data_IF_234495703501
#
_entry.id   IF_234495703501
#
_cell.length_a   1.000
_cell.length_b   1.000
_cell.length_c   1.000
_cell.angle_alpha   90.00
_cell.angle_beta   90.00
_cell.angle_gamma   90.00
#
_symmetry.space_group_name_H-M   'P 1'
#
loop_
_entity.id
_entity.type
_entity.pdbx_description
1 polymer ?
#
# COMPACT_ATOMS: atom_id res chain seq x y z
N UNK A 1 11.87 -12.60 -49.25
CA UNK A 1 11.79 -13.96 -48.30
C UNK A 1 12.67 -14.52 -47.88
N UNK A 2 13.18 -13.71 -46.71
CA UNK A 2 14.46 -13.69 -45.98
C UNK A 2 14.51 -14.76 -45.07
N UNK A 3 15.96 -15.51 -45.44
CA UNK A 3 15.76 -16.64 -44.73
C UNK A 3 16.34 -16.99 -43.40
N UNK A 4 15.24 -17.47 -42.62
CA UNK A 4 15.17 -17.74 -41.44
C UNK A 4 16.25 -18.92 -40.82
N UNK A 5 17.07 -19.59 -41.97
CA UNK A 5 17.85 -21.09 -41.47
C UNK A 5 19.13 -20.40 -41.06
N UNK A 6 19.30 -19.12 -41.27
CA UNK A 6 20.82 -18.51 -40.89
C UNK A 6 21.10 -18.06 -39.67
N UNK A 7 20.18 -17.48 -38.99
CA UNK A 7 19.83 -16.68 -37.44
C UNK A 7 20.07 -17.77 -36.56
N UNK A 8 19.09 -18.89 -36.57
CA UNK A 8 18.92 -19.73 -35.75
C UNK A 8 19.70 -20.68 -35.12
N UNK A 9 21.29 -20.90 -36.48
CA UNK A 9 22.54 -21.11 -36.12
C UNK A 9 23.66 -20.52 -34.99
N UNK A 10 22.96 -18.89 -34.75
CA UNK A 10 23.90 -18.20 -34.28
C UNK A 10 23.72 -18.04 -33.14
N UNK A 11 22.11 -18.70 -32.92
CA UNK A 11 22.35 -18.50 -31.55
C UNK A 11 22.20 -19.34 -30.48
N UNK A 12 22.55 -20.85 -31.31
CA UNK A 12 22.91 -22.39 -30.54
C UNK A 12 24.63 -22.37 -30.20
N UNK A 13 25.26 -21.43 -30.59
CA UNK A 13 26.45 -22.08 -30.39
C UNK A 13 27.26 -20.85 -29.12
N UNK A 14 26.31 -20.04 -28.61
CA UNK A 14 26.55 -19.35 -27.18
C UNK A 14 26.44 -19.86 -26.11
N UNK A 15 25.79 -21.27 -26.16
CA UNK A 15 24.83 -21.43 -24.97
C UNK A 15 26.11 -22.91 -24.21
N UNK A 16 27.41 -23.26 -25.75
CA UNK A 16 28.00 -24.50 -25.31
C UNK A 16 29.63 -24.18 -24.43
N UNK A 17 29.96 -23.04 -24.43
CA UNK A 17 30.93 -22.68 -23.78
C UNK A 17 31.42 -22.14 -23.01
N UNK A 18 30.17 -21.94 -21.84
CA UNK A 18 30.07 -21.54 -20.38
C UNK A 18 29.82 -22.81 -19.28
N UNK A 19 30.74 -23.97 -19.13
CA UNK A 19 30.95 -24.55 -18.59
C UNK A 19 32.63 -25.13 -18.04
N UNK A 20 32.23 -25.22 -16.82
CA UNK A 20 33.91 -25.57 -16.31
C UNK A 20 34.95 -25.02 -16.05
N UNK A 21 35.20 -24.38 -14.92
CA UNK A 21 36.69 -25.23 -13.83
C UNK A 21 36.09 -25.77 -12.61
N UNK A 22 36.01 -26.65 -12.50
CA UNK A 22 36.86 -27.23 -11.06
C UNK A 22 38.33 -28.15 -11.37
N UNK A 23 39.17 -27.30 -10.64
CA UNK A 23 40.54 -28.34 -10.36
C UNK A 23 41.20 -27.91 -9.19
N UNK A 24 41.06 -28.77 -8.17
CA UNK A 24 41.99 -29.00 -7.19
C UNK A 24 42.71 -28.23 -6.34
N UNK A 25 42.20 -28.30 -4.76
CA UNK A 25 43.47 -28.74 -3.54
C UNK A 25 45.08 -29.07 -3.83
N UNK A 26 45.53 -28.14 -2.92
CA UNK A 26 46.85 -28.47 -1.94
C UNK A 26 48.27 -27.84 -2.27
N UNK A 27 48.57 -27.37 -1.04
CA UNK A 27 49.83 -27.52 -0.66
C UNK A 27 51.09 -27.10 -0.91
N UNK A 28 51.85 -26.03 -0.56
CA UNK A 28 53.36 -26.39 0.64
C UNK A 28 54.00 -24.68 1.02
N UNK A 29 54.29 -24.41 2.15
CA UNK A 29 55.09 -24.43 3.17
C UNK A 29 56.30 -23.74 2.35
N UNK A 30 56.89 -22.57 3.36
CA UNK A 30 58.01 -22.31 3.89
C UNK A 30 57.58 -20.95 4.91
N UNK A 31 57.85 -21.35 6.14
CA UNK A 31 59.04 -21.25 7.31
C UNK A 31 59.15 -19.74 7.63
N UNK A 32 58.36 -19.63 8.91
CA UNK A 32 59.59 -19.52 10.33
C UNK A 32 59.86 -18.64 10.94
N UNK A 33 59.40 -18.24 12.49
CA UNK A 33 59.88 -17.72 13.46
C UNK A 33 59.49 -17.54 14.20
N UNK A 34 59.37 -17.59 15.64
CA UNK A 34 58.66 -17.69 16.74
C UNK A 34 58.59 -15.70 17.44
N UNK A 35 57.87 -15.74 18.43
CA UNK A 35 57.84 -15.57 19.52
C UNK A 35 56.28 -15.06 19.81
N UNK A 36 56.53 -15.79 21.66
CA UNK A 36 55.00 -15.71 22.27
C UNK A 36 54.55 -13.41 22.82
N UNK A 37 53.28 -13.60 22.75
CA UNK A 37 52.61 -13.28 23.70
C UNK A 37 52.79 -11.72 23.93
N UNK A 38 51.87 -10.90 23.53
CA UNK A 38 51.25 -9.51 24.30
C UNK A 38 49.87 -9.05 23.60
N UNK A 39 49.17 -9.53 24.65
CA UNK A 39 47.31 -9.15 24.51
C UNK A 39 47.19 -7.57 24.30
N UNK A 40 46.76 -7.22 23.15
CA UNK A 40 46.45 -5.85 23.16
C UNK A 40 44.70 -5.78 22.00
N UNK A 41 43.83 -5.97 22.79
CA UNK A 41 42.43 -6.50 22.03
C UNK A 41 42.67 -5.70 20.87
N UNK A 42 42.03 -5.98 19.63
CA UNK A 42 41.46 -5.35 18.93
C UNK A 42 40.71 -4.56 19.29
N UNK A 43 39.96 -3.98 19.42
CA UNK A 43 38.29 -2.73 20.04
C UNK A 43 38.31 -3.36 18.33
N UNK A 44 37.28 -4.12 18.30
CA UNK A 44 36.45 -4.54 17.52
C UNK A 44 35.67 -3.06 17.78
N UNK A 45 35.40 -1.89 16.68
CA UNK A 45 33.90 -1.60 16.60
C UNK A 45 32.91 -2.32 16.46
N UNK A 46 32.30 -2.91 17.76
CA UNK A 46 31.19 -3.09 17.43
C UNK A 46 30.21 -1.88 16.64
N UNK A 47 30.42 -2.05 15.45
CA UNK A 47 29.30 -1.46 14.61
C UNK A 47 28.10 -1.58 15.76
N UNK A 48 27.56 -0.79 16.09
CA UNK A 48 26.05 -1.23 17.18
C UNK A 48 25.24 -1.37 15.63
N UNK A 49 24.65 -2.54 15.81
CA UNK A 49 23.89 -3.28 14.82
C UNK A 49 22.75 -2.56 15.24
N UNK A 50 22.29 -1.62 14.49
CA UNK A 50 21.13 -0.82 14.53
C UNK A 50 19.67 -1.45 14.70
N UNK A 51 19.40 -1.95 16.10
CA UNK A 51 18.54 -2.93 16.55
C UNK A 51 17.47 -2.39 16.16
N UNK A 52 16.82 -3.32 14.64
CA UNK A 52 15.87 -3.39 13.67
C UNK A 52 14.54 -2.99 14.34
N UNK A 53 13.65 -2.04 13.66
CA UNK A 53 12.17 -2.14 14.63
C UNK A 53 11.33 -3.07 14.58
N UNK A 54 11.94 -4.58 14.65
CA UNK A 54 11.18 -5.73 14.14
C UNK A 54 9.60 -5.75 14.95
N UNK A 55 9.49 -4.81 16.12
CA UNK A 55 8.46 -4.88 17.12
C UNK A 55 7.17 -3.71 17.12
N UNK A 56 6.40 -3.84 16.14
CA UNK A 56 5.14 -3.00 16.02
C UNK A 56 4.11 -3.25 17.43
N UNK A 57 3.94 -2.49 18.04
CA UNK A 57 2.96 -2.30 19.33
C UNK A 57 1.90 -2.57 18.69
N UNK A 58 0.70 -3.48 18.92
CA UNK A 58 -0.82 -3.47 18.90
C UNK A 58 -1.30 -3.65 19.54
N UNK A 59 -1.92 -3.02 20.73
CA UNK A 59 -3.17 -2.96 21.40
C UNK A 59 -4.13 -4.09 20.98
N UNK A 60 -4.63 -5.46 20.93
CA UNK A 60 -5.53 -6.26 19.90
C UNK A 60 -7.37 -5.29 20.60
N UNK A 61 -7.25 -5.31 21.66
CA UNK A 61 -8.42 -4.67 22.37
C UNK A 61 -9.21 -3.37 21.73
N UNK A 62 -8.44 -2.57 21.48
CA UNK A 62 -8.28 -1.19 21.17
C UNK A 62 -8.67 -1.53 19.23
N UNK A 63 -7.79 -2.23 18.45
CA UNK A 63 -8.19 -2.40 17.24
C UNK A 63 -8.72 -3.71 16.85
N UNK A 64 -9.47 -4.15 17.53
CA UNK A 64 -10.21 -5.75 17.73
C UNK A 64 -11.22 -5.37 16.12
N UNK A 65 -12.02 -4.47 16.18
CA UNK A 65 -13.06 -4.82 15.54
C UNK A 65 -12.38 -4.48 13.77
N UNK A 66 -11.17 -3.53 13.76
CA UNK A 66 -10.32 -3.58 12.53
C UNK A 66 -9.87 -4.92 12.06
N UNK A 67 -9.03 -5.41 12.93
CA UNK A 67 -8.53 -6.70 12.69
C UNK A 67 -9.79 -7.66 12.84
N UNK A 68 -10.83 -7.92 13.08
CA UNK A 68 -11.60 -8.57 12.97
C UNK A 68 -12.00 -8.67 11.12
N UNK A 69 -12.19 -7.66 10.90
CA UNK A 69 -12.64 -7.33 9.51
C UNK A 69 -11.64 -7.81 8.50
N UNK A 70 -10.39 -7.15 8.74
CA UNK A 70 -8.91 -7.70 8.23
C UNK A 70 -8.82 -8.94 7.65
N UNK A 71 -9.66 -9.91 8.48
CA UNK A 71 -9.59 -11.48 8.33
C UNK A 71 -10.67 -11.79 7.46
N UNK A 72 -11.88 -11.18 7.33
CA UNK A 72 -12.90 -11.36 6.17
C UNK A 72 -13.00 -10.60 5.03
N UNK A 73 -11.42 -10.04 4.56
CA UNK A 73 -11.47 -9.28 3.17
C UNK A 73 -11.34 -10.59 2.41
N UNK A 74 -11.94 -10.48 1.08
CA UNK A 74 -11.68 -11.22 0.07
C UNK A 74 -10.00 -11.37 -0.49
N UNK A 75 -9.72 -12.44 -0.98
CA UNK A 75 -8.43 -12.53 -1.35
C UNK A 75 -8.26 -10.69 -2.54
N UNK A 76 -8.85 -10.98 -3.40
CA UNK A 76 -8.97 -9.55 -4.61
C UNK A 76 -8.40 -8.65 -3.96
N UNK A 77 -8.99 -7.96 -2.67
CA UNK A 77 -8.48 -6.58 -2.14
C UNK A 77 -6.63 -6.63 -1.78
N UNK A 78 -6.30 -7.95 -1.98
CA UNK A 78 -4.84 -8.00 -1.31
C UNK A 78 -4.13 -8.49 -2.56
N UNK A 79 -4.52 -8.76 -4.05
CA UNK A 79 -3.84 -9.05 -4.90
C UNK A 79 -2.67 -8.44 -5.47
N UNK A 80 -2.17 -7.39 -4.93
CA UNK A 80 -0.56 -6.82 -5.35
C UNK A 80 0.17 -7.25 -4.07
N UNK A 81 -0.44 -7.73 -2.66
CA UNK A 81 0.37 -8.06 -1.97
C UNK A 81 0.61 -9.31 -1.48
N UNK A 82 -0.18 -10.41 -2.36
CA UNK A 82 -0.41 -11.73 -2.52
C UNK A 82 -0.20 -12.12 -0.36
N UNK A 83 -0.98 -11.30 0.12
CA UNK A 83 -1.34 -11.74 1.73
C UNK A 83 -2.83 -12.30 1.64
N UNK A 84 -2.35 -13.91 2.17
CA UNK A 84 -3.65 -15.05 1.77
C UNK A 84 -4.41 -14.21 2.94
N UNK A 85 -5.60 -15.01 2.88
CA UNK A 85 -6.57 -15.01 4.36
C UNK A 85 -5.76 -15.75 5.52
N UNK A 86 -5.50 -16.76 5.11
CA UNK A 86 -4.85 -17.61 5.76
C UNK A 86 -3.70 -16.79 6.92
N UNK A 87 -2.91 -15.93 5.88
CA UNK A 87 -1.65 -15.31 6.77
C UNK A 87 -2.75 -14.45 7.44
N UNK A 88 -3.20 -13.23 7.28
CA UNK A 88 -4.19 -12.51 7.71
C UNK A 88 -4.65 -13.29 9.15
N UNK A 89 -5.40 -14.01 9.33
CA UNK A 89 -5.75 -15.25 10.34
C UNK A 89 -4.90 -15.03 11.07
N UNK A 90 -3.39 -15.70 11.11
CA UNK A 90 -2.45 -16.23 11.77
C UNK A 90 -1.98 -14.54 12.52
N UNK A 91 -2.17 -13.82 11.54
CA UNK A 91 -1.82 -12.52 11.74
C UNK A 91 -2.09 -11.61 13.33
N UNK A 92 -3.68 -11.93 12.98
CA UNK A 92 -4.33 -11.14 14.09
C UNK A 92 -4.39 -12.54 15.37
N UNK A 93 -4.49 -13.42 15.12
CA UNK A 93 -4.11 -14.45 16.35
C UNK A 93 -2.95 -14.35 16.99
N UNK A 94 -2.16 -13.89 16.44
CA UNK A 94 -0.46 -13.47 16.97
C UNK A 94 -0.75 -12.17 17.67
N UNK A 95 -1.51 -11.00 16.94
CA UNK A 95 -1.72 -9.84 18.10
C UNK A 95 -2.46 -9.74 18.97
N UNK A 96 -3.70 -11.29 19.06
CA UNK A 96 -4.53 -11.30 19.78
C UNK A 96 -3.54 -11.73 20.88
N UNK A 97 -3.08 -12.72 21.21
CA UNK A 97 -1.67 -13.36 21.98
C UNK A 97 -0.99 -12.28 22.42
N UNK A 98 -0.26 -11.53 21.80
CA UNK A 98 1.05 -11.15 21.98
C UNK A 98 1.10 -9.38 22.51
N UNK A 99 -0.11 -8.67 22.16
CA UNK A 99 -0.45 -7.07 22.01
C UNK A 99 1.28 -6.46 20.97
N UNK A 100 1.43 -6.99 19.90
CA UNK A 100 2.62 -6.96 18.88
C UNK A 100 2.66 -7.52 17.77
N UNK A 101 3.24 -7.40 16.65
CA UNK A 101 3.24 -8.17 15.54
C UNK A 101 4.98 -8.28 15.58
N UNK A 102 5.50 -8.90 14.95
CA UNK A 102 7.01 -9.10 14.20
C UNK A 102 6.89 -8.75 12.89
N UNK A 103 7.88 -7.93 12.61
CA UNK A 103 7.90 -7.18 10.85
C UNK A 103 9.02 -7.32 10.48
N UNK A 104 10.32 -8.52 10.45
CA UNK A 104 11.28 -8.89 10.05
C UNK A 104 11.38 -8.90 8.59
N UNK A 105 10.34 -9.12 7.48
CA UNK A 105 10.88 -9.38 6.62
C UNK A 105 10.90 -8.00 5.74
N UNK A 106 12.46 -8.32 5.45
CA UNK A 106 13.04 -7.04 4.59
C UNK A 106 12.55 -6.82 3.25
N UNK A 107 11.52 -7.77 2.76
CA UNK A 107 10.77 -7.26 1.26
C UNK A 107 9.59 -7.46 1.24
N UNK A 108 8.73 -7.52 2.41
CA UNK A 108 6.73 -7.73 2.78
C UNK A 108 6.89 -7.06 4.55
N UNK A 109 5.52 -6.28 4.47
CA UNK A 109 5.06 -5.87 5.49
C UNK A 109 6.11 -4.81 6.20
N UNK A 110 5.79 -3.39 6.43
CA UNK A 110 5.72 -2.65 7.03
C UNK A 110 4.79 -1.87 7.06
N UNK A 111 4.25 -2.73 8.45
CA UNK A 111 2.95 -1.76 8.74
C UNK A 111 2.73 -0.26 9.24
N UNK A 112 2.53 0.53 8.56
CA UNK A 112 2.60 2.21 8.66
C UNK A 112 2.62 2.83 9.68
N UNK A 113 1.16 2.24 9.87
CA UNK A 113 0.16 2.33 10.73
C UNK A 113 -1.01 1.45 11.36
N UNK A 114 -1.22 1.88 12.33
CA UNK A 114 -2.31 0.89 12.67
C UNK A 114 -3.41 1.70 14.12
N UNK A 115 -4.73 2.54 13.23
CA UNK A 115 -5.18 2.65 14.67
C UNK A 115 -6.72 1.82 14.60
N UNK A 116 -7.13 2.05 15.75
CA UNK A 116 -9.00 1.81 15.52
C UNK A 116 -9.58 1.60 14.13
N UNK A 117 -9.60 2.79 13.45
CA UNK A 117 -10.23 2.91 12.27
C UNK A 117 -9.67 2.24 10.85
N UNK A 118 -8.32 2.16 10.93
CA UNK A 118 -7.49 2.25 9.52
C UNK A 118 -6.34 1.59 9.65
N UNK A 119 -5.69 0.80 8.81
CA UNK A 119 -4.50 0.19 8.63
C UNK A 119 -3.83 0.59 7.74
N UNK A 120 -2.63 1.22 7.50
CA UNK A 120 -2.11 0.81 6.25
C UNK A 120 -0.66 0.19 6.65
N UNK A 121 -0.11 -0.58 4.96
CA UNK A 121 1.13 -0.88 5.00
C UNK A 121 1.61 -0.47 3.47
N UNK A 122 2.99 -0.54 3.94
CA UNK A 122 3.69 0.05 2.74
C UNK A 122 4.90 -1.13 2.61
N UNK A 123 5.34 -1.33 0.89
CA UNK A 123 6.50 -1.71 -0.06
C UNK A 123 6.92 -0.34 -0.43
N UNK A 124 8.39 -0.87 -0.78
CA UNK A 124 8.74 0.02 -2.21
C UNK A 124 8.16 1.34 -2.58
N UNK A 125 7.18 0.29 -3.28
CA UNK A 125 6.63 1.33 -4.41
C UNK A 125 5.02 1.03 -4.44
N UNK A 126 4.59 0.90 -3.19
CA UNK A 126 2.86 0.50 -2.77
C UNK A 126 2.22 0.26 -1.78
N UNK A 127 1.41 1.07 -1.74
CA UNK A 127 0.80 1.21 -0.53
C UNK A 127 -0.86 0.51 -0.18
N UNK A 128 -0.80 -0.16 0.64
CA UNK A 128 -2.16 -0.54 1.30
C UNK A 128 -2.70 -0.54 2.17
N UNK A 129 -4.32 0.08 2.12
CA UNK A 129 -5.19 0.68 3.21
C UNK A 129 -6.31 -0.23 3.37
N UNK A 130 -6.87 -0.23 4.76
CA UNK A 130 -8.24 -1.31 4.92
C UNK A 130 -8.51 0.12 6.08
N UNK A 131 -9.79 0.97 5.80
CA UNK A 131 -10.25 1.94 6.63
C UNK A 131 -11.55 1.58 6.81
N UNK A 132 -11.96 1.34 7.71
CA UNK A 132 -13.60 1.78 8.77
C UNK A 132 -14.61 2.43 9.02
N UNK A 133 -15.28 2.66 8.41
CA UNK A 133 -16.46 4.07 8.71
C UNK A 133 -17.58 3.47 9.35
N UNK A 134 -18.21 3.98 10.99
CA UNK A 134 -18.65 3.37 11.72
C UNK A 134 -20.14 4.50 11.54
N UNK A 135 -21.25 3.80 11.03
CA UNK A 135 -22.84 4.43 11.36
C UNK A 135 -23.26 4.31 12.54
N UNK A 136 -23.20 2.77 12.77
CA UNK A 136 -23.37 2.14 14.24
C UNK A 136 -23.09 1.40 15.06
N UNK A 137 -23.40 1.02 15.64
CA UNK A 137 -23.26 -0.24 16.63
C UNK A 137 -23.18 -1.32 15.52
N UNK A 138 -22.16 -2.16 15.17
CA UNK A 138 -21.92 -3.17 14.05
C UNK A 138 -22.14 -2.76 12.78
N UNK A 139 -22.52 -1.61 12.41
CA UNK A 139 -23.00 -1.32 11.05
C UNK A 139 -21.48 -0.57 10.18
N UNK A 140 -20.53 -0.85 10.00
CA UNK A 140 -19.83 0.02 9.21
C UNK A 140 -19.85 -0.10 7.41
N UNK A 141 -18.83 1.15 7.26
CA UNK A 141 -18.55 1.14 5.58
C UNK A 141 -17.12 0.45 5.92
N UNK A 142 -16.61 -0.09 4.87
CA UNK A 142 -15.93 -0.86 4.92
C UNK A 142 -15.20 -0.47 3.24
N UNK A 143 -13.51 0.61 3.43
CA UNK A 143 -12.64 0.46 2.23
C UNK A 143 -11.54 -0.19 2.40
N UNK A 144 -11.03 -0.46 1.03
CA UNK A 144 -9.72 -0.92 1.03
C UNK A 144 -9.56 -0.35 0.00
N UNK A 145 -8.05 0.25 -0.32
CA UNK A 145 -7.37 1.03 -1.49
C UNK A 145 -5.82 0.83 -1.90
N UNK A 146 -5.63 -0.48 -2.85
CA UNK A 146 -4.33 -0.81 -2.81
C UNK A 146 -4.02 0.07 -4.35
N UNK A 147 -2.88 0.65 -3.74
CA UNK A 147 -2.14 1.49 -4.40
C UNK A 147 -0.89 1.08 -5.12
N UNK A 148 -0.70 1.00 -6.32
CA UNK A 148 0.06 0.63 -7.27
C UNK A 148 0.77 1.51 -8.39
N UNK A 149 1.92 1.90 -8.24
CA UNK A 149 2.30 3.19 -9.35
C UNK A 149 1.09 4.27 -9.06
N UNK A 150 0.91 4.56 -10.49
CA UNK A 150 -0.58 6.04 -10.67
C UNK A 150 -1.92 4.81 -10.36
N UNK A 151 -1.74 3.87 -9.89
CA UNK A 151 -3.30 3.32 -9.79
C UNK A 151 -4.04 3.33 -8.50
N UNK A 152 -5.19 2.79 -8.45
CA UNK A 152 -6.26 3.19 -6.90
C UNK A 152 -6.74 1.52 -7.59
N UNK A 153 -6.94 0.49 -6.86
CA UNK A 153 -7.59 -0.31 -6.60
C UNK A 153 -8.95 -0.11 -5.33
N UNK A 154 -9.81 0.82 -5.47
CA UNK A 154 -10.59 1.20 -4.37
C UNK A 154 -12.10 -0.05 -4.31
N UNK A 155 -11.67 -1.17 -3.31
CA UNK A 155 -13.13 -2.03 -3.10
C UNK A 155 -13.54 -1.69 -1.81
N UNK A 156 -15.01 -1.61 -1.95
CA UNK A 156 -15.71 -1.27 -0.68
C UNK A 156 -16.83 -2.34 -0.29
N UNK A 157 -16.70 -2.40 0.74
CA UNK A 157 -17.81 -3.45 1.60
C UNK A 157 -18.97 -2.76 2.67
N UNK A 158 -20.01 -3.42 2.92
CA UNK A 158 -20.83 -3.27 4.11
C UNK A 158 -20.37 -4.16 4.92
N UNK A 159 -20.04 -3.71 6.51
CA UNK A 159 -20.15 -4.80 7.53
C UNK A 159 -21.30 -4.77 8.23
N UNK A 160 -22.28 -5.27 8.16
CA UNK A 160 -23.50 -5.53 9.37
C UNK A 160 -23.12 -7.22 9.51
N UNK A 161 -23.56 -7.00 11.38
CA UNK A 161 -23.75 -7.52 12.06
C UNK A 161 -23.22 -9.34 11.50
N UNK A 162 -21.64 -8.66 11.51
CA UNK A 162 -20.59 -9.59 11.57
C UNK A 162 -19.96 -10.42 9.64
N UNK A 163 -21.12 -9.67 8.63
CA UNK A 163 -20.97 -10.45 7.46
C UNK A 163 -20.58 -8.71 7.08
N UNK A 164 -19.46 -9.42 5.78
CA UNK A 164 -19.20 -8.15 5.23
C UNK A 164 -19.81 -8.79 3.61
N UNK A 165 -19.80 -7.83 3.02
CA UNK A 165 -21.07 -8.12 1.24
C UNK A 165 -20.88 -6.60 0.97
N UNK A 166 -19.72 -7.02 -0.45
CA UNK A 166 -19.49 -6.26 -1.29
C UNK A 166 -20.43 -5.15 -1.73
N UNK A 167 -19.95 -3.84 -1.92
CA UNK A 167 -20.89 -2.54 -2.14
C UNK A 167 -19.92 -1.71 -3.45
N UNK A 168 -20.89 -0.77 -4.18
CA UNK A 168 -20.13 -0.09 -5.13
C UNK A 168 -19.54 1.36 -4.35
N UNK A 169 -18.53 1.48 -5.13
CA UNK A 169 -17.84 3.22 -4.39
C UNK A 169 -19.09 4.33 -4.79
N UNK A 170 -19.62 4.00 -5.58
CA UNK A 170 -20.85 5.14 -6.51
C UNK A 170 -21.73 5.33 -5.40
N UNK A 171 -22.17 4.56 -4.73
CA UNK A 171 -23.57 4.56 -3.70
C UNK A 171 -22.79 5.12 -2.82
N UNK A 172 -21.29 5.62 -2.31
CA UNK A 172 -20.84 6.48 -0.85
C UNK A 172 -20.36 8.12 -1.79
N UNK A 173 -20.66 7.83 -2.88
CA UNK A 173 -19.32 8.86 -3.04
C UNK A 173 -20.02 9.80 -4.65
N UNK A 174 -21.11 9.10 -5.19
CA UNK A 174 -21.56 9.50 -6.47
C UNK A 174 -20.72 9.71 -7.92
N UNK A 175 -20.91 10.34 -8.80
CA UNK A 175 -19.96 10.57 -9.53
C UNK A 175 -19.05 11.78 -9.02
N UNK A 176 -18.55 11.60 -8.33
CA UNK A 176 -17.88 12.31 -7.25
C UNK A 176 -17.08 13.65 -8.20
N UNK A 177 -16.71 13.51 -9.60
CA UNK A 177 -15.61 13.88 -10.36
C UNK A 177 -16.92 15.05 -10.77
N UNK A 178 -18.05 15.07 -11.00
CA UNK A 178 -19.02 15.90 -11.73
C UNK A 178 -19.52 16.96 -10.47
N UNK A 179 -18.77 16.75 -9.28
CA UNK A 179 -19.42 18.01 -8.19
C UNK A 179 -18.24 18.73 -8.22
N UNK A 180 -17.36 18.38 -8.85
CA UNK A 180 -16.22 19.27 -8.77
C UNK A 180 -16.87 20.59 -10.64
N UNK A 181 -17.38 19.74 -11.18
CA UNK A 181 -17.78 20.87 -12.42
C UNK A 181 -18.31 22.24 -11.95
N UNK A 182 -17.88 23.67 -12.41
CA UNK A 182 -18.78 24.88 -12.54
C UNK A 182 -19.75 24.66 -13.84
N UNK A 183 -19.54 23.84 -14.35
CA UNK A 183 -20.54 23.93 -15.57
C UNK A 183 -20.03 22.45 -16.55
N UNK A 184 -21.25 22.09 -17.00
CA UNK A 184 -21.51 20.67 -18.00
C UNK A 184 -21.63 20.62 -19.01
N UNK A 185 -20.16 22.11 -19.58
CA UNK A 185 -20.12 21.19 -21.17
C UNK A 185 -19.16 20.28 -21.57
N UNK A 186 -19.30 19.71 -22.31
CA UNK A 186 -18.43 18.59 -23.25
C UNK A 186 -17.26 18.55 -22.50
N UNK A 187 -16.33 19.55 -22.98
CA UNK A 187 -14.50 19.96 -22.98
C UNK A 187 -14.62 19.93 -21.16
N UNK A 188 -15.66 20.49 -20.25
CA UNK A 188 -15.51 20.26 -19.11
C UNK A 188 -15.53 18.78 -18.32
N UNK A 189 -16.21 18.02 -19.41
CA UNK A 189 -16.40 16.68 -18.26
C UNK A 189 -15.38 15.97 -19.15
N UNK A 190 -14.98 15.67 -20.63
CA UNK A 190 -13.72 15.58 -21.17
C UNK A 190 -12.39 15.57 -19.99
N UNK A 191 -12.42 17.02 -19.79
CA UNK A 191 -11.05 17.38 -18.94
C UNK A 191 -10.72 16.12 -17.55
N UNK A 192 -12.40 15.81 -16.89
CA UNK A 192 -12.50 14.74 -15.80
C UNK A 192 -11.88 13.67 -16.16
N UNK A 193 -12.50 13.25 -17.04
CA UNK A 193 -12.40 11.68 -18.00
C UNK A 193 -11.07 11.15 -17.69
N UNK A 194 -10.39 12.58 -18.89
CA UNK A 194 -8.72 12.52 -19.10
C UNK A 194 -7.81 12.31 -17.89
N UNK A 195 -8.48 12.95 -17.22
CA UNK A 195 -7.78 13.23 -15.48
C UNK A 195 -7.99 11.75 -14.40
N UNK A 196 -9.30 10.80 -14.79
CA UNK A 196 -9.52 10.16 -13.98
C UNK A 196 -8.56 9.49 -12.93
N UNK A 197 -6.93 9.41 -13.38
CA UNK A 197 -6.04 8.40 -13.01
C UNK A 197 -5.57 9.43 -11.78
N UNK A 198 -5.27 10.62 -12.22
CA UNK A 198 -5.09 11.18 -11.27
C UNK A 198 -5.53 11.46 -10.12
N UNK A 199 -6.38 10.69 -9.45
CA UNK A 199 -6.81 10.99 -8.22
C UNK A 199 -6.66 10.47 -6.82
N UNK A 200 -6.02 11.00 -5.92
CA UNK A 200 -5.48 10.59 -4.86
C UNK A 200 -7.04 10.33 -3.67
N UNK A 201 -7.02 9.25 -2.95
CA UNK A 201 -7.81 8.96 -2.11
C UNK A 201 -6.88 8.69 -0.22
N UNK A 202 -7.73 9.83 0.33
CA UNK A 202 -7.02 9.48 1.64
C UNK A 202 -8.32 9.26 2.99
N UNK A 203 -8.33 7.73 3.24
CA UNK A 203 -9.38 7.21 3.89
C UNK A 203 -8.56 6.88 5.05
N UNK A 204 -7.58 7.91 5.82
CA UNK A 204 -6.95 7.48 7.22
C UNK A 204 -7.83 8.47 8.63
N UNK A 205 -8.71 9.08 8.38
CA UNK A 205 -9.40 10.01 9.07
C UNK A 205 -10.59 8.86 9.41
N UNK A 206 -11.83 9.02 10.81
CA UNK A 206 -12.54 7.91 11.18
C UNK A 206 -14.03 8.68 10.36
N UNK A 207 -13.74 9.78 10.12
CA UNK A 207 -14.86 10.69 9.69
C UNK A 207 -15.13 11.35 8.63
N UNK A 208 -13.81 11.58 8.05
CA UNK A 208 -13.47 12.52 6.70
C UNK A 208 -12.85 11.50 5.11
N UNK A 209 -13.18 11.78 4.70
CA UNK A 209 -12.62 10.98 3.31
C UNK A 209 -12.35 12.33 2.33
N UNK A 210 -10.78 12.60 2.02
CA UNK A 210 -10.90 13.56 1.06
C UNK A 210 -9.98 12.56 -0.55
N UNK A 211 -10.66 13.50 -1.04
CA UNK A 211 -10.50 12.77 -2.80
C UNK A 211 -9.86 14.10 -3.35
N UNK A 212 -8.80 14.25 -4.28
CA UNK A 212 -7.90 15.44 -4.77
C UNK A 212 -7.54 14.83 -6.17
N UNK A 213 -7.21 15.30 -7.05
CA UNK A 213 -6.63 15.23 -8.06
C UNK A 213 -5.03 16.06 -8.06
N UNK A 214 -4.34 15.13 -8.50
CA UNK A 214 -3.04 16.17 -8.22
C UNK A 214 -2.05 16.66 -10.09
N UNK A 215 -3.21 16.84 -10.63
CA UNK A 215 -3.18 17.14 -12.01
C UNK A 215 -3.97 18.32 -12.46
N UNK A 216 -4.75 18.45 -12.31
CA UNK A 216 -5.91 19.62 -11.67
C UNK A 216 -6.18 20.62 -10.74
N UNK A 217 -5.31 21.51 -11.59
CA UNK A 217 -4.92 23.12 -10.35
C UNK A 217 -5.96 23.86 -11.15
N UNK A 218 -5.55 25.15 -10.32
CA UNK A 218 -6.78 26.06 -10.36
C UNK A 218 -6.67 26.97 -11.37
N UNK A 219 -5.13 27.34 -11.78
CA UNK A 219 -4.57 28.59 -12.67
C UNK A 219 -5.14 27.74 -14.53
N UNK A 220 -4.89 26.61 -14.60
CA UNK A 220 -5.32 26.09 -15.92
C UNK A 220 -7.04 25.36 -15.70
N UNK A 221 -7.86 25.47 -14.78
CA UNK A 221 -8.87 24.41 -14.66
C UNK A 221 -9.82 25.45 -13.78
N UNK A 222 -10.02 26.39 -13.71
CA UNK A 222 -10.84 27.34 -12.78
C UNK A 222 -12.04 28.18 -13.82
N UNK A 223 -11.69 27.89 -15.20
CA UNK A 223 -13.41 28.29 -15.87
C UNK A 223 -13.67 26.39 -16.09
N UNK A 224 -13.10 25.48 -15.65
CA UNK A 224 -14.25 24.29 -15.41
C UNK A 224 -14.36 23.45 -14.11
N UNK A 225 -13.74 23.80 -13.20
CA UNK A 225 -14.16 23.43 -12.22
C UNK A 225 -14.43 24.69 -10.86
N UNK A 226 -14.65 23.99 -10.25
CA UNK A 226 -14.96 24.68 -8.59
C UNK A 226 -13.59 24.32 -8.03
N UNK A 227 -13.34 23.77 -8.12
CA UNK A 227 -12.09 23.35 -7.61
C UNK A 227 -11.36 21.72 -7.73
N UNK A 228 -10.16 21.47 -7.34
CA UNK A 228 -10.09 19.47 -7.63
C UNK A 228 -9.48 18.47 -6.82
N UNK A 229 -10.24 19.22 -5.13
CA UNK A 229 -10.17 18.34 -3.80
C UNK A 229 -11.53 18.42 -3.20
N UNK A 230 -12.06 17.53 -2.72
CA UNK A 230 -13.71 17.17 -2.11
C UNK A 230 -12.99 16.62 -0.89
N UNK A 231 -13.74 17.14 0.24
CA UNK A 231 -13.82 16.84 1.42
C UNK A 231 -14.97 16.20 1.58
N UNK A 232 -15.38 14.96 2.15
CA UNK A 232 -16.67 14.08 2.84
C UNK A 232 -16.36 14.19 4.10
N UNK A 233 -17.63 14.21 4.99
CA UNK A 233 -17.86 13.88 6.23
C UNK A 233 -19.34 12.67 6.32
N UNK A 234 -18.67 12.63 7.52
CA UNK A 234 -19.45 11.10 7.88
C UNK A 234 -20.68 11.64 8.56
N UNK A 235 -22.14 11.48 7.57
CA UNK A 235 -23.44 11.33 8.32
C UNK A 235 -23.67 10.15 8.97
N UNK A 236 -24.00 9.96 9.78
CA UNK A 236 -24.30 8.64 10.29
C UNK A 236 -25.90 8.67 10.49
N UNK A 237 -26.92 9.44 10.72
CA UNK A 237 -28.27 9.37 10.61
C UNK A 237 -28.26 9.36 9.19
N UNK A 238 -27.80 9.68 8.40
CA UNK A 238 -28.52 9.31 6.68
C UNK A 238 -27.36 8.26 6.41
N UNK A 239 -26.51 7.88 6.73
CA UNK A 239 -25.36 6.43 6.30
C UNK A 239 -24.82 6.67 5.10
N UNK A 240 -24.78 8.61 5.07
CA UNK A 240 -24.07 8.60 3.78
C UNK A 240 -22.82 9.14 4.10
N UNK A 241 -21.86 9.86 3.12
CA UNK A 241 -21.26 11.17 3.24
C UNK A 241 -21.72 12.16 2.38
N UNK A 242 -21.72 13.62 3.24
CA UNK A 242 -22.02 14.15 2.60
C UNK A 242 -20.75 15.26 1.83
N UNK A 243 -20.36 16.31 1.62
CA UNK A 243 -19.91 16.99 0.74
C UNK A 243 -19.75 18.06 2.08
N UNK A 244 -18.43 18.24 2.88
CA UNK A 244 -18.50 19.57 3.57
C UNK A 244 -17.47 20.67 2.81
N UNK A 245 -16.66 19.96 1.62
CA UNK A 245 -16.31 21.00 1.37
C UNK A 245 -15.48 21.12 -0.40
N UNK A 246 -15.75 22.01 -1.30
CA UNK A 246 -14.75 22.05 -2.65
C UNK A 246 -13.35 22.94 -2.54
N UNK A 247 -12.76 22.62 -3.07
CA UNK A 247 -11.77 23.53 -2.95
C UNK A 247 -10.48 23.28 -3.96
N UNK A 248 -9.77 24.05 -4.02
CA UNK A 248 -8.24 24.13 -4.44
C UNK A 248 -7.32 23.54 -3.70
N UNK A 249 -6.57 22.16 -3.65
CA UNK A 249 -5.59 21.71 -3.34
C UNK A 249 -4.33 22.56 -3.70
N UNK A 250 -3.21 23.07 -3.30
CA UNK A 250 -2.11 23.42 -3.98
C UNK A 250 -1.44 22.01 -3.97
N UNK A 251 -0.34 21.63 -5.06
CA UNK A 251 0.80 20.98 -5.30
C UNK A 251 1.22 21.38 -4.89
N UNK A 252 2.11 20.43 -3.74
CA UNK A 252 3.86 20.89 -2.82
C UNK A 252 5.25 21.50 -4.12
N UNK A 253 4.78 21.51 -5.54
CA UNK A 253 5.17 21.93 -6.43
C UNK A 253 5.16 23.21 -7.33
N UNK A 254 3.95 24.25 -6.73
CA UNK A 254 4.05 25.35 -6.76
C UNK A 254 4.34 26.37 -5.84
#
# INVERSE_FOLDING_TARGET
MTNYKTIIFLILSIVIFSCNSEVKQKSKLVEQKNNETSDTEPTYELEEKVKYRDTIQINYLKNKKLLNILTLLPESTMDSWEWSKKDRERTVEFIEKNNFIIDSTQMYNNIKYIKPNTIGIQVVDGFWTLSIYEFNENDYFVVTNDIVGDGNDIQTFNFKNGKLTPTKMVNWFSEFDNKLLLNKSTDCIELLEENQLTYNYNFNDKNIILISSWLLNESENKNCLIGNSIKYELNKEKRTFDIADIYWKKDKSE
#
